data_IF_074116021655
#
_entry.id   IF_074116021655
#
_cell.length_a   1.000
_cell.length_b   1.000
_cell.length_c   1.000
_cell.angle_alpha   90.00
_cell.angle_beta   90.00
_cell.angle_gamma   90.00
#
_symmetry.space_group_name_H-M   'P 1'
#
loop_
_entity.id
_entity.type
_entity.pdbx_description
1 polymer ?
#
# COMPACT_ATOMS: atom_id res chain seq x y z
N UNK A 1 30.82 -2.92 -20.61
CA UNK A 1 31.65 -3.36 -19.30
C UNK A 1 29.92 -4.26 -18.51
N UNK A 2 29.70 -5.20 -17.79
CA UNK A 2 28.80 -5.75 -17.40
C UNK A 2 28.16 -4.97 -16.22
N UNK A 3 26.54 -4.79 -15.95
CA UNK A 3 25.74 -4.27 -14.95
C UNK A 3 26.16 -4.46 -13.67
N UNK A 4 26.84 -3.62 -12.99
CA UNK A 4 26.78 -3.75 -11.81
C UNK A 4 25.79 -3.16 -10.20
N UNK A 5 24.92 -4.15 -9.75
CA UNK A 5 23.78 -3.70 -9.04
C UNK A 5 24.51 -3.71 -7.64
N UNK A 6 24.46 -3.04 -6.68
CA UNK A 6 25.28 -3.48 -5.34
C UNK A 6 23.88 -4.21 -4.49
N UNK A 7 24.74 -4.98 -3.62
CA UNK A 7 24.14 -5.84 -3.06
C UNK A 7 23.94 -5.52 -1.89
N UNK A 8 22.73 -4.72 -1.24
CA UNK A 8 22.38 -4.47 -0.16
C UNK A 8 21.56 -5.17 0.69
N UNK A 9 22.13 -6.04 1.77
CA UNK A 9 21.98 -7.20 2.37
C UNK A 9 21.91 -6.49 4.01
N UNK A 10 20.63 -6.01 4.39
CA UNK A 10 20.67 -5.94 6.06
C UNK A 10 20.54 -7.37 6.70
N UNK A 11 21.22 -7.10 8.23
CA UNK A 11 21.47 -8.19 8.89
C UNK A 11 20.09 -8.39 9.23
N UNK A 12 19.34 -9.44 9.46
CA UNK A 12 17.83 -9.71 9.77
C UNK A 12 17.43 -8.93 11.03
N UNK A 13 17.94 -8.67 11.90
CA UNK A 13 17.27 -8.24 12.73
C UNK A 13 17.00 -6.96 12.41
N UNK A 14 18.14 -6.27 11.64
CA UNK A 14 17.78 -4.84 11.42
C UNK A 14 16.61 -4.97 10.36
N UNK A 15 16.59 -5.86 9.17
CA UNK A 15 15.79 -5.80 8.50
C UNK A 15 14.00 -5.67 9.74
N UNK A 16 14.40 -6.78 10.15
CA UNK A 16 12.73 -7.25 11.26
C UNK A 16 12.62 -5.76 12.04
N UNK A 17 13.16 -5.04 12.55
CA UNK A 17 13.22 -3.13 13.07
C UNK A 17 12.81 -2.51 11.84
N UNK A 18 13.35 -2.28 11.11
CA UNK A 18 12.66 -1.69 9.88
C UNK A 18 11.45 -1.78 9.61
N UNK A 19 11.38 -3.14 8.88
CA UNK A 19 9.60 -3.41 9.15
C UNK A 19 9.18 -3.08 9.79
N UNK A 20 8.81 -3.30 11.18
CA UNK A 20 8.18 -2.87 11.82
C UNK A 20 7.83 -1.40 12.22
N UNK A 21 9.11 -0.16 11.74
CA UNK A 21 8.90 1.28 11.55
C UNK A 21 8.34 0.84 10.07
N UNK A 22 8.38 0.65 9.09
CA UNK A 22 7.96 0.92 8.16
C UNK A 22 6.23 0.41 8.10
N UNK A 23 6.19 -0.42 8.69
CA UNK A 23 4.53 -0.71 8.75
C UNK A 23 3.75 0.57 9.39
N UNK A 24 4.22 1.27 10.48
CA UNK A 24 3.41 2.15 10.88
C UNK A 24 3.85 3.51 9.84
N UNK A 25 5.11 3.68 9.50
CA UNK A 25 5.52 4.64 8.45
C UNK A 25 4.03 4.61 6.98
N UNK A 26 4.02 3.35 6.74
CA UNK A 26 2.62 3.22 5.96
C UNK A 26 1.58 3.42 5.90
N UNK A 27 0.86 3.02 7.62
CA UNK A 27 -0.16 3.55 8.22
C UNK A 27 -0.44 5.45 8.21
N UNK A 28 1.17 6.01 8.27
CA UNK A 28 0.53 7.49 8.51
C UNK A 28 0.33 8.38 6.89
N UNK A 29 0.68 7.47 6.24
CA UNK A 29 0.14 7.61 5.00
C UNK A 29 -0.99 8.11 4.28
N UNK A 30 -2.40 7.28 5.14
CA UNK A 30 -3.60 7.19 5.13
C UNK A 30 -4.34 8.43 5.47
N UNK A 31 -5.57 8.21 5.56
CA UNK A 31 -6.43 9.30 6.05
C UNK A 31 -6.54 9.71 7.12
N UNK A 32 -6.40 9.02 8.57
CA UNK A 32 -5.80 9.65 9.58
C UNK A 32 -4.45 10.27 9.67
N UNK A 33 -3.53 9.81 9.09
CA UNK A 33 -2.57 10.68 9.23
C UNK A 33 -2.18 11.71 8.40
N UNK A 34 -2.65 11.29 7.20
CA UNK A 34 -3.04 12.12 6.13
C UNK A 34 -1.58 12.65 5.36
N UNK A 35 -0.24 12.24 5.97
CA UNK A 35 1.10 12.24 5.37
C UNK A 35 1.00 11.52 4.01
N UNK A 36 0.45 11.80 2.66
CA UNK A 36 0.49 10.47 1.68
C UNK A 36 1.89 10.13 1.73
N UNK A 37 3.04 11.43 1.56
CA UNK A 37 4.69 11.02 0.83
C UNK A 37 4.86 9.18 1.61
N UNK A 38 4.44 9.53 3.23
CA UNK A 38 4.67 8.15 4.08
C UNK A 38 4.42 7.39 3.65
N UNK A 39 3.89 6.83 2.57
CA UNK A 39 3.33 5.91 1.94
C UNK A 39 4.41 5.28 1.16
N UNK A 40 4.82 5.82 0.06
CA UNK A 40 6.06 5.87 -0.79
C UNK A 40 7.62 5.49 0.08
N UNK A 41 7.28 6.37 1.06
CA UNK A 41 8.95 6.02 2.24
C UNK A 41 8.70 4.42 3.15
N UNK A 42 6.89 4.04 3.99
CA UNK A 42 7.18 2.97 4.06
C UNK A 42 7.05 1.48 3.02
N UNK A 43 6.33 1.49 1.85
CA UNK A 43 6.99 1.08 0.35
C UNK A 43 8.31 0.54 0.58
N UNK A 44 9.46 1.83 0.29
CA UNK A 44 10.62 1.83 0.34
C UNK A 44 11.72 1.41 1.20
N UNK A 45 10.84 1.00 2.06
CA UNK A 45 11.36 0.26 3.92
C UNK A 45 11.07 -0.79 3.81
N UNK A 46 10.00 -1.46 3.45
CA UNK A 46 9.65 -3.13 2.88
C UNK A 46 10.56 -3.72 2.37
N UNK A 47 10.90 -2.73 0.71
CA UNK A 47 11.43 -3.62 -0.58
C UNK A 47 12.87 -3.50 -0.12
N UNK A 48 13.54 -2.66 0.75
CA UNK A 48 14.51 -2.45 1.00
C UNK A 48 15.22 -3.70 2.12
N UNK A 49 13.99 -4.06 3.01
CA UNK A 49 14.71 -4.84 4.03
C UNK A 49 13.95 -6.38 3.44
N UNK A 50 13.29 -6.37 2.31
CA UNK A 50 13.24 -7.81 1.79
C UNK A 50 14.59 -8.16 0.69
N UNK A 51 15.73 -7.46 0.50
CA UNK A 51 16.62 -7.90 -0.55
C UNK A 51 17.62 -8.93 -0.12
N UNK A 52 17.69 -9.51 -0.77
CA UNK A 52 18.70 -10.67 -0.06
C UNK A 52 18.56 -11.73 0.64
N UNK A 53 16.94 -11.56 1.08
CA UNK A 53 16.44 -12.33 1.78
C UNK A 53 16.37 -13.90 1.11
N UNK A 54 16.36 -15.39 2.35
CA UNK A 54 15.90 -15.99 1.82
C UNK A 54 13.98 -16.11 2.06
N UNK A 55 13.66 -16.95 1.89
CA UNK A 55 12.21 -17.01 1.75
C UNK A 55 11.77 -16.90 3.54
N UNK A 56 12.21 -17.98 4.35
CA UNK A 56 11.76 -17.86 5.71
C UNK A 56 11.83 -16.53 6.30
N UNK A 57 13.04 -15.64 5.94
CA UNK A 57 13.47 -14.30 6.59
C UNK A 57 12.69 -13.33 5.48
N UNK A 58 12.35 -13.14 4.37
CA UNK A 58 10.94 -12.75 3.50
C UNK A 58 10.17 -13.28 4.13
N UNK A 59 9.58 -13.96 4.86
CA UNK A 59 8.03 -14.28 5.41
C UNK A 59 7.97 -13.45 6.56
N UNK A 60 9.21 -13.41 7.64
CA UNK A 60 9.30 -12.93 8.81
C UNK A 60 9.56 -11.39 8.95
N UNK A 61 10.23 -10.52 7.83
CA UNK A 61 10.36 -9.29 7.11
C UNK A 61 8.80 -9.10 6.89
N UNK A 62 7.95 -9.88 5.89
CA UNK A 62 6.45 -9.17 5.51
C UNK A 62 6.00 -9.13 6.43
N UNK A 63 5.69 -10.68 7.40
CA UNK A 63 4.82 -10.81 8.36
C UNK A 63 4.79 -9.56 9.51
N UNK A 64 5.95 -9.57 10.24
CA UNK A 64 6.29 -8.58 10.90
C UNK A 64 5.74 -6.95 10.42
N UNK A 65 5.87 -6.28 9.26
CA UNK A 65 5.91 -5.15 8.35
C UNK A 65 3.95 -5.22 8.39
N UNK A 66 3.51 -6.60 7.51
CA UNK A 66 2.09 -6.50 7.92
C UNK A 66 1.15 -6.21 9.27
N UNK A 67 2.00 -6.98 10.26
CA UNK A 67 1.66 -6.78 11.54
C UNK A 67 1.34 -5.47 12.27
N UNK A 68 2.39 -4.85 12.13
CA UNK A 68 2.85 -3.54 12.71
C UNK A 68 2.04 -2.35 12.04
N UNK A 69 1.96 -2.63 10.44
CA UNK A 69 0.60 -2.18 10.11
C UNK A 69 -0.56 -1.96 9.80
N UNK A 70 -0.91 -3.47 9.88
CA UNK A 70 -2.73 -3.38 9.96
C UNK A 70 -2.82 -3.34 11.86
N UNK A 71 -2.40 -3.64 12.86
CA UNK A 71 -2.85 -3.57 14.28
C UNK A 71 -2.84 -1.82 14.08
N UNK A 72 -2.27 -1.40 13.58
CA UNK A 72 -2.28 0.19 13.62
C UNK A 72 -3.73 0.81 13.04
N UNK A 73 -3.69 0.33 11.56
CA UNK A 73 -4.33 0.72 10.63
C UNK A 73 -5.96 0.05 11.38
N UNK A 74 -6.16 -1.13 11.15
CA UNK A 74 -7.63 -1.17 11.53
C UNK A 74 -8.01 -1.19 13.13
N UNK A 75 -7.37 -0.19 13.66
CA UNK A 75 -7.33 -0.09 15.70
C UNK A 75 -8.52 -0.22 15.47
N UNK A 76 -9.35 0.74 14.67
CA UNK A 76 -10.64 1.18 15.07
C UNK A 76 -11.90 -0.02 15.05
N UNK A 77 -11.46 -1.00 14.12
CA UNK A 77 -12.28 -2.51 14.73
C UNK A 77 -12.73 -2.94 15.93
N UNK A 78 -11.79 -2.36 17.24
CA UNK A 78 -12.09 -2.75 17.89
C UNK A 78 -13.09 -2.46 18.55
N UNK A 79 -13.62 -0.80 18.52
CA UNK A 79 -14.86 -0.20 18.99
C UNK A 79 -16.01 -0.98 18.48
N UNK A 80 -15.81 -2.21 17.51
CA UNK A 80 -17.24 -2.88 17.11
C UNK A 80 -17.26 -4.19 17.40
N UNK A 81 -16.03 -5.40 17.48
CA UNK A 81 -15.56 -6.62 17.23
C UNK A 81 -14.82 -6.81 18.82
N UNK A 82 -14.44 -5.93 19.44
CA UNK A 82 -13.24 -5.86 20.19
C UNK A 82 -12.20 -6.29 20.09
N UNK A 83 -10.91 -7.26 20.97
CA UNK A 83 -9.74 -7.03 20.42
C UNK A 83 -9.35 -8.30 20.12
N UNK A 84 -10.28 -9.50 20.06
CA UNK A 84 -9.98 -10.77 19.34
C UNK A 84 -9.92 -10.55 18.11
N UNK A 85 -11.31 -10.31 17.24
CA UNK A 85 -11.41 -10.10 15.90
C UNK A 85 -10.52 -9.07 15.26
N UNK A 86 -9.74 -8.10 15.45
CA UNK A 86 -9.13 -7.16 15.41
C UNK A 86 -8.15 -7.86 15.14
N UNK A 87 -7.13 -8.29 16.25
CA UNK A 87 -6.29 -8.97 16.31
C UNK A 87 -6.48 -10.36 14.89
N UNK A 88 -7.27 -11.44 14.82
CA UNK A 88 -7.34 -12.15 13.86
C UNK A 88 -7.20 -11.33 12.70
N UNK A 89 -7.92 -10.80 12.46
CA UNK A 89 -8.18 -9.89 11.40
C UNK A 89 -6.76 -9.30 10.75
N UNK A 90 -5.71 -8.65 11.67
CA UNK A 90 -4.42 -8.30 11.32
C UNK A 90 -3.75 -9.21 11.43
N UNK A 91 -3.67 -10.07 11.94
CA UNK A 91 -2.84 -11.28 11.82
C UNK A 91 -3.23 -12.28 10.33
N UNK A 92 -4.35 -12.51 9.51
CA UNK A 92 -4.72 -13.37 8.14
C UNK A 92 -4.61 -12.20 7.41
N UNK A 93 -4.55 -10.87 7.25
CA UNK A 93 -3.71 -9.25 6.32
C UNK A 93 -2.40 -9.71 6.95
N UNK A 94 -1.51 -9.52 7.98
CA UNK A 94 -0.13 -10.06 7.54
C UNK A 94 0.58 -11.18 7.20
N UNK A 95 -0.33 -11.92 7.19
CA UNK A 95 -0.07 -13.38 6.81
C UNK A 95 -0.03 -13.67 4.92
N UNK A 96 -0.75 -12.80 4.27
CA UNK A 96 -0.94 -12.74 2.56
C UNK A 96 0.37 -11.76 2.95
N UNK A 97 0.73 -10.07 3.75
CA UNK A 97 1.77 -9.67 3.42
C UNK A 97 2.84 -10.44 3.16
N UNK A 98 3.24 -11.20 4.53
CA UNK A 98 4.21 -12.45 4.71
C UNK A 98 4.23 -13.23 3.17
N UNK A 99 3.88 -13.91 2.76
CA UNK A 99 3.40 -14.74 1.55
C UNK A 99 3.79 -13.91 0.50
N UNK A 100 3.16 -12.37 0.53
CA UNK A 100 3.45 -11.70 -0.67
C UNK A 100 5.13 -11.15 -0.90
N UNK A 101 5.54 -11.02 0.50
CA UNK A 101 7.19 -10.60 0.51
C UNK A 101 8.12 -11.69 0.34
N UNK A 102 7.75 -13.07 0.64
CA UNK A 102 8.31 -14.37 -0.39
C UNK A 102 8.55 -13.77 -1.84
N UNK A 103 7.23 -13.96 -2.33
CA UNK A 103 7.33 -13.96 -3.85
C UNK A 103 7.53 -12.70 -4.37
N UNK A 104 7.87 -11.47 -4.01
CA UNK A 104 8.80 -10.35 -4.15
C UNK A 104 10.29 -10.66 -3.91
N UNK A 105 10.90 -11.75 -2.68
CA UNK A 105 12.27 -12.03 -3.01
C UNK A 105 12.68 -12.81 -3.63
N UNK A 106 11.76 -13.40 -4.43
CA UNK A 106 11.41 -14.46 -5.40
C UNK A 106 12.14 -13.26 -6.83
N UNK A 107 11.38 -12.78 -6.81
CA UNK A 107 11.63 -11.48 -7.93
C UNK A 107 13.17 -11.29 -8.45
N UNK A 108 13.55 -10.80 -7.15
CA UNK A 108 14.64 -10.09 -7.02
C UNK A 108 15.82 -11.40 -7.39
N UNK A 109 15.47 -12.05 -6.89
CA UNK A 109 16.63 -13.35 -7.60
C UNK A 109 16.86 -13.64 -8.69
N UNK A 110 15.12 -13.85 -9.05
CA UNK A 110 14.98 -14.85 -10.48
C UNK A 110 15.16 -13.85 -11.51
N UNK A 111 14.57 -12.64 -11.73
CA UNK A 111 14.31 -11.80 -12.55
C UNK A 111 15.72 -11.33 -13.29
N UNK A 112 16.76 -11.09 -12.63
CA UNK A 112 18.31 -10.53 -12.98
C UNK A 112 18.65 -11.37 -13.68
N UNK A 113 18.59 -13.10 -13.27
CA UNK A 113 18.96 -14.01 -14.23
C UNK A 113 18.62 -14.06 -15.29
N UNK A 114 16.97 -14.30 -15.85
CA UNK A 114 16.44 -13.78 -16.70
C UNK A 114 17.06 -13.06 -17.57
N UNK A 115 16.65 -11.69 -17.49
CA UNK A 115 16.94 -10.49 -17.71
C UNK A 115 18.15 -9.68 -17.29
N UNK A 116 19.31 -10.35 -17.58
CA UNK A 116 20.52 -9.38 -16.92
C UNK A 116 20.63 -7.61 -17.11
N UNK A 117 19.82 -7.42 -18.43
CA UNK A 117 20.70 -6.30 -18.93
C UNK A 117 20.33 -5.15 -18.14
N UNK A 118 20.17 -3.72 -18.64
CA UNK A 118 19.30 -2.53 -17.96
C UNK A 118 18.04 -2.25 -18.27
N UNK A 119 17.13 -2.63 -19.58
CA UNK A 119 16.11 -3.19 -19.07
C UNK A 119 15.24 -4.32 -18.04
N UNK A 120 15.97 -5.17 -18.11
CA UNK A 120 15.84 -6.15 -16.51
C UNK A 120 16.39 -5.39 -15.77
N UNK A 121 16.69 -4.73 -15.18
CA UNK A 121 17.12 -4.11 -13.76
C UNK A 121 16.48 -3.04 -13.49
N UNK A 122 16.01 -1.97 -14.86
CA UNK A 122 15.41 -0.70 -14.31
C UNK A 122 13.84 -1.07 -14.91
N UNK A 123 13.33 -1.93 -15.73
CA UNK A 123 12.11 -1.69 -16.02
C UNK A 123 11.24 -3.11 -15.27
N UNK A 124 11.94 -4.50 -15.97
CA UNK A 124 11.24 -5.78 -15.83
C UNK A 124 11.27 -5.94 -14.07
N UNK A 125 12.48 -5.77 -13.61
CA UNK A 125 12.18 -5.73 -11.77
C UNK A 125 11.17 -4.88 -11.34
N UNK A 126 11.03 -3.96 -11.59
CA UNK A 126 10.25 -2.96 -11.08
C UNK A 126 8.68 -3.34 -11.23
N UNK A 127 8.60 -3.69 -12.40
CA UNK A 127 6.97 -4.27 -13.07
C UNK A 127 6.93 -5.70 -12.50
N UNK A 128 7.87 -6.55 -11.82
CA UNK A 128 6.71 -7.66 -11.58
C UNK A 128 7.09 -7.72 -9.66
N UNK A 129 7.99 -7.03 -9.41
CA UNK A 129 7.95 -6.32 -8.11
C UNK A 129 6.15 -6.29 -7.40
N UNK A 130 6.10 -4.63 -8.71
CA UNK A 130 4.73 -4.20 -8.52
C UNK A 130 3.57 -5.03 -8.45
N UNK A 131 3.89 -5.78 -9.84
CA UNK A 131 2.49 -6.83 -10.03
C UNK A 131 2.58 -7.83 -8.97
N UNK A 132 3.30 -8.34 -8.34
CA UNK A 132 3.13 -8.68 -6.80
C UNK A 132 2.79 -8.87 -5.96
N UNK A 133 3.08 -7.20 -5.51
CA UNK A 133 2.61 -6.30 -4.99
C UNK A 133 1.01 -6.39 -4.52
N UNK A 134 0.44 -6.22 -6.12
CA UNK A 134 -0.65 -5.54 -6.65
C UNK A 134 -1.60 -6.78 -6.40
N UNK A 135 -1.12 -8.09 -6.67
CA UNK A 135 -1.77 -9.45 -6.64
C UNK A 135 -2.11 -9.60 -5.33
N UNK A 136 -0.98 -9.40 -4.55
CA UNK A 136 -1.56 -9.75 -3.09
C UNK A 136 -2.53 -8.61 -2.27
N UNK A 137 -2.60 -7.66 -2.59
CA UNK A 137 -3.80 -6.88 -2.67
C UNK A 137 -4.92 -7.48 -3.20
N UNK A 138 -4.96 -8.13 -4.55
CA UNK A 138 -5.83 -8.27 -4.80
C UNK A 138 -6.68 -9.63 -4.50
N UNK A 139 -5.58 -10.42 -4.22
CA UNK A 139 -5.69 -11.62 -3.35
C UNK A 139 -6.67 -11.41 -2.12
N UNK A 140 -6.31 -10.62 -0.99
CA UNK A 140 -6.86 -10.27 0.32
C UNK A 140 -7.83 -9.52 0.25
N UNK A 141 -8.03 -8.58 -0.93
CA UNK A 141 -9.17 -7.55 -0.48
C UNK A 141 -10.24 -8.75 -1.60
N UNK A 142 -10.39 -9.99 -1.86
CA UNK A 142 -11.27 -10.52 -2.71
C UNK A 142 -11.53 -12.22 -1.91
N UNK A 143 -10.78 -12.34 -0.84
CA UNK A 143 -10.45 -14.23 -0.41
C UNK A 143 -9.65 -13.77 1.03
N UNK A 144 -10.00 -14.22 2.38
CA UNK A 144 -11.28 -15.30 2.33
C UNK A 144 -12.53 -14.23 2.07
N UNK A 145 -13.99 -15.73 2.34
CA UNK A 145 -15.14 -13.76 2.91
C UNK A 145 -15.49 -12.98 2.06
N UNK A 146 -14.76 -12.50 1.07
CA UNK A 146 -15.01 -11.07 0.44
C UNK A 146 -13.81 -10.48 0.58
N UNK A 147 -12.81 -10.83 1.27
CA UNK A 147 -11.95 -10.42 1.65
C UNK A 147 -11.91 -8.68 2.43
N UNK A 148 -10.67 -8.22 2.42
CA UNK A 148 -10.74 -7.07 3.00
C UNK A 148 -9.83 -5.98 2.60
N UNK A 149 -10.06 -4.86 1.73
CA UNK A 149 -9.55 -3.66 0.98
C UNK A 149 -9.15 -2.33 1.59
N UNK A 150 -9.48 -2.47 2.58
CA UNK A 150 -8.80 -1.31 3.09
C UNK A 150 -7.58 -1.25 3.75
N UNK A 151 -6.07 -1.72 3.23
CA UNK A 151 -4.96 -1.70 2.96
C UNK A 151 -4.48 -1.91 1.92
N UNK A 152 -4.85 -1.34 0.70
CA UNK A 152 -4.71 -1.22 -0.64
C UNK A 152 -3.93 -0.02 -0.79
N UNK A 153 -2.80 0.29 -0.86
CA UNK A 153 -1.97 1.22 -1.21
C UNK A 153 -2.29 2.55 -1.69
N UNK A 154 -3.35 2.49 -2.68
CA UNK A 154 -3.91 3.86 -3.11
C UNK A 154 -4.40 4.24 -2.59
N UNK A 155 -4.94 3.67 -1.38
CA UNK A 155 -6.08 4.68 -0.27
C UNK A 155 -5.29 5.35 0.29
N UNK A 156 -4.19 5.24 0.30
CA UNK A 156 -3.19 6.62 1.18
C UNK A 156 -2.82 7.86 0.36
N UNK A 157 -3.45 7.55 -0.83
CA UNK A 157 -3.37 8.95 -2.01
C UNK A 157 -5.06 9.83 -2.53
N UNK A 158 -5.23 9.44 -1.56
CA UNK A 158 -7.36 10.27 -1.13
C UNK A 158 -6.42 11.78 -1.36
N UNK A 159 -5.72 12.60 -1.01
CA UNK A 159 -5.56 13.83 -0.62
C UNK A 159 -4.17 14.35 -1.35
N UNK A 160 -3.84 13.52 -2.37
CA UNK A 160 -2.81 13.64 -3.07
C UNK A 160 -2.56 13.90 -4.50
N UNK A 161 -1.55 14.77 -5.43
CA UNK A 161 -1.29 14.53 -6.45
C UNK A 161 -1.73 13.17 -7.32
N UNK A 162 -1.38 12.79 -6.77
CA UNK A 162 -1.84 11.38 -7.64
C UNK A 162 -3.08 10.67 -7.38
N UNK A 163 -3.99 11.06 -6.63
CA UNK A 163 -5.16 10.93 -6.43
C UNK A 163 -6.32 10.95 -7.91
N UNK A 164 -6.00 11.79 -9.11
CA UNK A 164 -6.29 11.43 -9.88
C UNK A 164 -6.24 10.74 -11.51
N UNK A 165 -4.88 9.80 -10.85
CA UNK A 165 -4.66 8.66 -11.70
C UNK A 165 -5.42 7.50 -11.49
N UNK A 166 -6.71 7.51 -10.33
CA UNK A 166 -7.37 6.51 -10.17
C UNK A 166 -8.18 6.18 -11.08
N UNK A 167 -8.63 7.14 -11.66
CA UNK A 167 -9.67 7.55 -13.04
C UNK A 167 -8.94 7.08 -14.43
N UNK A 168 -7.83 6.85 -14.37
CA UNK A 168 -6.85 6.11 -15.39
C UNK A 168 -7.29 5.15 -15.41
N UNK A 169 -6.58 4.69 -14.31
CA UNK A 169 -5.83 3.28 -14.28
C UNK A 169 -6.39 2.60 -13.09
N UNK A 170 -7.64 2.86 -12.41
CA UNK A 170 -8.26 2.26 -11.00
C UNK A 170 -7.64 2.07 -9.94
N UNK A 171 -8.07 2.01 -8.84
CA UNK A 171 -7.32 1.90 -7.70
C UNK A 171 -6.19 0.57 -7.71
N UNK A 172 -6.22 -0.26 -8.06
CA UNK A 172 -5.40 -1.38 -8.31
C UNK A 172 -4.69 -1.11 -9.32
N UNK A 173 -4.33 -0.12 -10.37
CA UNK A 173 -3.56 0.30 -11.37
C UNK A 173 -2.61 1.33 -10.65
N UNK A 174 -3.80 2.36 -9.51
CA UNK A 174 -2.48 3.60 -8.90
C UNK A 174 -1.28 2.64 -7.79
N UNK A 175 -2.03 1.51 -6.81
CA UNK A 175 -1.37 0.88 -5.97
C UNK A 175 0.27 0.35 -7.06
N UNK A 176 -0.25 -0.35 -8.38
CA UNK A 176 0.96 -0.92 -9.18
C UNK A 176 1.97 0.25 -8.98
N UNK A 177 1.23 1.32 -9.59
CA UNK A 177 2.44 2.77 -10.30
C UNK A 177 2.94 3.14 -8.90
N UNK A 178 2.52 3.06 -7.98
CA UNK A 178 3.21 3.43 -6.41
C UNK A 178 4.43 2.60 -6.09
N UNK A 179 4.24 1.24 -6.60
CA UNK A 179 5.10 0.79 -5.68
C UNK A 179 6.16 0.46 -7.40
N UNK A 180 5.84 0.48 -8.25
CA UNK A 180 6.93 0.33 -9.93
C UNK A 180 7.48 1.14 -9.51
N UNK A 181 7.07 2.99 -9.50
CA UNK A 181 8.07 3.77 -8.98
C UNK A 181 8.95 3.72 -8.04
N UNK A 182 8.76 3.38 -6.69
CA UNK A 182 9.82 2.97 -5.88
C UNK A 182 10.43 2.05 -5.81
N UNK A 183 9.74 1.08 -6.38
CA UNK A 183 10.97 -0.30 -6.62
C UNK A 183 12.34 0.28 -8.05
N UNK A 184 11.07 1.27 -9.05
CA UNK A 184 12.50 1.56 -10.16
C UNK A 184 13.40 3.05 -9.76
N UNK A 185 13.11 3.48 -8.52
CA UNK A 185 14.16 4.55 -7.99
C UNK A 185 15.12 3.72 -7.30
N UNK A 186 14.64 2.67 -6.41
CA UNK A 186 15.46 1.84 -5.55
C UNK A 186 16.21 1.30 -6.61
N UNK A 187 16.09 0.47 -7.62
CA UNK A 187 17.10 -0.22 -8.71
C UNK A 187 18.18 0.67 -9.33
N UNK A 188 17.50 2.03 -9.99
CA UNK A 188 18.21 3.39 -10.32
C UNK A 188 19.14 3.65 -8.71
N UNK A 189 18.71 3.66 -8.13
CA UNK A 189 20.12 4.16 -6.62
C UNK A 189 20.97 2.59 -6.76
N UNK A 190 21.08 1.64 -6.59
CA UNK A 190 21.57 0.83 -6.98
C UNK A 190 22.75 0.31 -8.16
N UNK A 191 22.68 0.91 -8.88
CA UNK A 191 22.86 0.64 -9.92
C UNK A 191 24.23 1.46 -10.22
N UNK A 192 25.51 0.93 -9.50
CA UNK A 192 26.61 1.66 -9.33
C UNK A 192 27.39 1.92 -10.74
N UNK A 193 27.50 0.81 -11.93
CA UNK A 193 28.13 1.22 -12.94
C UNK A 193 27.34 2.28 -14.15
N UNK A 194 26.29 2.88 -13.92
CA UNK A 194 25.58 3.77 -14.55
C UNK A 194 25.70 4.86 -13.72
N UNK A 195 26.52 6.65 -14.43
CA UNK A 195 26.30 7.69 -14.01
C UNK A 195 25.45 8.35 -13.52
N UNK A 196 25.65 8.84 -12.14
CA UNK A 196 24.76 9.30 -11.24
C UNK A 196 24.17 10.33 -11.63
N UNK A 197 24.39 11.12 -12.39
CA UNK A 197 23.69 11.95 -13.01
C UNK A 197 22.61 11.62 -14.15
N UNK A 198 22.56 10.53 -15.07
CA UNK A 198 21.93 9.29 -15.55
C UNK A 198 20.85 8.90 -14.73
N UNK A 199 21.39 8.55 -13.59
CA UNK A 199 20.02 7.53 -12.16
C UNK A 199 19.07 9.09 -11.86
N UNK A 200 19.76 9.99 -11.63
CA UNK A 200 18.68 10.90 -10.89
C UNK A 200 18.10 11.68 -11.99
N UNK A 201 18.29 12.10 -13.68
CA UNK A 201 17.47 12.05 -14.58
C UNK A 201 16.47 11.27 -14.86
N UNK A 202 16.93 9.54 -15.07
CA UNK A 202 15.91 8.81 -14.92
C UNK A 202 14.78 8.64 -13.93
N UNK A 203 15.18 8.83 -12.58
CA UNK A 203 14.10 8.95 -11.87
C UNK A 203 12.94 10.40 -11.64
N UNK A 204 14.20 11.25 -12.22
CA UNK A 204 13.52 12.54 -12.29
C UNK A 204 12.29 12.69 -13.11
N UNK A 205 12.78 11.76 -14.24
CA UNK A 205 11.99 11.65 -15.50
C UNK A 205 10.87 10.91 -15.44
N UNK A 206 10.77 9.66 -14.39
CA UNK A 206 10.33 8.74 -14.10
C UNK A 206 8.92 9.09 -12.77
N UNK A 207 9.32 9.88 -12.13
CA UNK A 207 8.31 11.20 -11.37
C UNK A 207 7.15 11.89 -12.09
N UNK A 208 8.12 12.50 -13.14
CA UNK A 208 7.82 13.88 -13.66
C UNK A 208 6.46 12.92 -14.65
N UNK A 209 6.97 11.88 -15.47
CA UNK A 209 5.92 11.35 -16.45
C UNK A 209 4.61 10.84 -15.66
N UNK A 210 4.79 10.29 -14.35
CA UNK A 210 3.35 10.25 -13.37
C UNK A 210 2.61 11.55 -12.64
N UNK A 211 3.49 12.38 -12.82
CA UNK A 211 2.99 13.24 -12.20
C UNK A 211 2.15 14.44 -13.28
N UNK A 212 2.93 14.25 -14.88
CA UNK A 212 2.23 14.94 -15.53
C UNK A 212 1.06 14.06 -16.31
N UNK A 213 0.51 13.11 -15.94
CA UNK A 213 -0.97 12.44 -16.70
C UNK A 213 -1.93 13.66 -16.34
N UNK A 214 -2.76 14.34 -17.02
CA UNK A 214 -3.94 15.42 -16.77
C UNK A 214 -4.91 14.44 -16.11
N UNK A 215 -5.75 15.21 -15.44
CA UNK A 215 -6.73 15.11 -15.02
C UNK A 215 -7.75 13.75 -15.94
N UNK A 216 -8.68 13.12 -15.68
CA UNK A 216 -9.68 12.67 -16.05
C UNK A 216 -10.33 13.88 -16.70
N UNK A 217 -10.59 13.66 -18.42
CA UNK A 217 -11.99 14.59 -19.28
C UNK A 217 -13.18 14.11 -18.52
N UNK A 218 -13.95 15.18 -17.73
CA UNK A 218 -15.37 15.38 -17.62
C UNK A 218 -15.99 16.18 -17.97
N UNK A 219 -16.94 15.88 -18.37
CA UNK A 219 -17.95 17.17 -18.68
C UNK A 219 -19.17 17.26 -17.47
N UNK A 220 -19.60 18.31 -16.90
CA UNK A 220 -21.03 18.16 -16.11
C UNK A 220 -22.10 18.80 -16.82
N UNK A 221 -23.00 17.58 -16.60
CA UNK A 221 -24.50 17.25 -17.01
C UNK A 221 -25.54 18.35 -16.57
N UNK A 222 -25.02 18.98 -15.40
CA UNK A 222 -26.31 19.24 -14.10
C UNK A 222 -25.52 19.75 -12.32
N UNK A 223 -25.91 20.15 -11.93
CA UNK A 223 -25.88 19.75 -10.22
C UNK A 223 -26.95 19.63 -9.24
N UNK A 224 -26.56 18.48 -8.69
CA UNK A 224 -27.49 18.16 -7.44
C UNK A 224 -26.46 18.11 -6.03
N UNK A 225 -27.88 18.18 -5.43
CA UNK A 225 -27.67 18.68 -4.07
C UNK A 225 -28.15 17.31 -2.91
N UNK A 226 -27.28 17.12 -2.50
CA UNK A 226 -27.25 15.60 -1.84
C UNK A 226 -26.60 16.01 0.23
N UNK A 227 -27.44 15.56 0.38
CA UNK A 227 -27.35 15.26 1.93
C UNK A 227 -27.05 14.22 2.04
N UNK A 228 -25.46 14.06 3.07
CA UNK A 228 -25.49 12.51 3.90
C UNK A 228 -25.67 13.26 4.98
N UNK A 229 -26.50 12.01 5.73
CA UNK A 229 -27.39 11.93 7.43
C UNK A 229 -26.38 10.73 7.61
N UNK A 230 -25.96 11.35 8.86
CA UNK A 230 -25.44 10.06 10.15
C UNK A 230 -25.82 10.26 11.13
N UNK A 231 -26.77 9.40 12.01
CA UNK A 231 -27.58 9.58 13.42
C UNK A 231 -26.69 9.36 14.52
N UNK A 232 -25.40 8.70 13.88
CA UNK A 232 -24.32 8.59 15.60
C UNK A 232 -25.46 7.50 16.64
N UNK A 233 -26.21 6.54 15.81
CA UNK A 233 -26.85 5.55 16.75
C UNK A 233 -25.57 4.65 17.49
N UNK A 234 -26.33 3.85 18.34
CA UNK A 234 -25.11 2.92 18.98
C UNK A 234 -24.80 1.40 18.08
N UNK A 235 -24.02 1.88 17.13
CA UNK A 235 -23.44 0.51 16.45
C UNK A 235 -22.49 -0.42 16.56
N UNK A 236 -22.27 -0.59 17.81
CA UNK A 236 -21.41 -1.52 18.09
C UNK A 236 -21.76 -2.87 18.41
N UNK A 237 -21.24 -4.20 18.40
CA UNK A 237 -21.73 -5.30 18.12
C UNK A 237 -22.57 -5.80 19.20
N UNK A 238 -22.04 -5.38 20.30
CA UNK A 238 -22.50 -5.83 21.95
C UNK A 238 -23.09 -4.71 22.17
N UNK A 239 -23.32 -3.66 21.55
CA UNK A 239 -24.12 -2.35 22.35
C UNK A 239 -25.60 -2.93 22.69
N UNK A 240 -26.24 -2.36 23.58
CA UNK A 240 -28.36 -2.67 24.27
C UNK A 240 -28.13 -1.29 23.27
N UNK A 241 -29.30 -1.71 22.60
CA UNK A 241 -30.56 -1.38 22.07
C UNK A 241 -31.42 -1.32 22.25
N UNK A 242 -32.74 -0.55 21.93
CA UNK A 242 -33.75 -0.49 21.89
C UNK A 242 -34.39 -0.74 20.41
N UNK A 243 -35.39 -0.97 20.57
CA UNK A 243 -36.03 -1.30 19.16
C UNK A 243 -36.61 0.44 18.44
N UNK A 244 -35.94 0.38 17.38
CA UNK A 244 -35.90 1.88 16.81
C UNK A 244 -34.53 2.73 16.93
N UNK A 245 -33.96 2.60 18.27
CA UNK A 245 -32.75 3.97 18.56
C UNK A 245 -32.31 4.08 17.02
N UNK A 246 -31.76 3.06 15.94
CA UNK A 246 -31.19 3.48 14.94
C UNK A 246 -31.93 4.42 14.25
N UNK A 247 -33.20 3.83 13.89
CA UNK A 247 -34.25 5.21 13.27
C UNK A 247 -34.47 6.03 14.21
N UNK A 248 -34.96 6.40 14.87
CA UNK A 248 -34.74 8.12 15.90
C UNK A 248 -33.72 8.52 15.45
N UNK A 249 -31.96 8.00 16.06
CA UNK A 249 -30.43 8.61 15.52
C UNK A 249 -31.06 9.36 13.98
N UNK A 250 -31.37 8.61 13.20
CA UNK A 250 -31.56 9.16 11.88
C UNK A 250 -32.65 9.89 11.23
N UNK A 251 -33.59 9.89 11.72
CA UNK A 251 -35.08 10.77 11.80
C UNK A 251 -34.28 12.05 12.58
N UNK A 252 -33.71 11.82 14.09
CA UNK A 252 -33.42 13.10 14.89
C UNK A 252 -32.23 14.05 13.85
N UNK A 253 -31.48 12.96 12.95
CA UNK A 253 -30.12 14.03 12.45
C UNK A 253 -30.98 14.46 11.02
N UNK A 254 -31.75 14.30 10.46
CA UNK A 254 -32.62 14.19 9.56
C UNK A 254 -32.92 16.06 9.65
N UNK A 255 -33.73 15.77 10.84
CA UNK A 255 -34.37 17.66 11.51
C UNK A 255 -33.83 18.49 11.22
N UNK A 256 -32.27 18.06 11.30
CA UNK A 256 -30.99 19.06 11.45
C UNK A 256 -30.72 19.99 9.91
N UNK A 257 -31.34 19.14 8.96
CA UNK A 257 -31.50 19.69 7.69
C UNK A 257 -32.63 20.75 6.89
N UNK A 258 -32.35 21.93 6.55
CA UNK A 258 -32.77 23.20 6.70
C UNK A 258 -32.15 23.54 5.25
#
# INVERSE_FOLDING_TARGET
>A
MPLRVTDLRLPLWVAVIVAAGAGVVLDAGFPDGDVWPLAFVGIALVLVALRGRRAGGAFLVGLVAGLSFYLVHIFWATLYLGLLPWIALSTLEALFFGAGAVLITLAYRWVPRIWPGLVGQAVVVPVVVAGLWTLREFVAGNWPYGGFAWGRMALSQSQSPFAGLVAWVGISGLSFLMVALVAALIQLALMVTVPRATRVLAGAIAVVAVLAVPAWPTSSSGTARIAGVQGNGPAGYFDEREQGDLLNSQVLAMSGLQ
#
